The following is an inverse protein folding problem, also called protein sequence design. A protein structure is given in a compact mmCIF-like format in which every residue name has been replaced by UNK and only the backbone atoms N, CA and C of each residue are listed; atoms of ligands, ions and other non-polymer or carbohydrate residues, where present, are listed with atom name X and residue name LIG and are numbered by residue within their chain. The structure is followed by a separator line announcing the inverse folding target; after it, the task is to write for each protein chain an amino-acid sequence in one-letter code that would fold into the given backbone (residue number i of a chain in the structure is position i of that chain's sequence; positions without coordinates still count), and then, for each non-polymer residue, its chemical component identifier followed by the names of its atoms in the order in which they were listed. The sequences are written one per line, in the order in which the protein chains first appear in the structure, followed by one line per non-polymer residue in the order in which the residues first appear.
data_IF_399197860151
#
_entry.id   IF_399197860151
#
_cell.length_a   1.000
_cell.length_b   1.000
_cell.length_c   1.000
_cell.angle_alpha   90.00
_cell.angle_beta   90.00
_cell.angle_gamma   90.00
#
_symmetry.space_group_name_H-M   'P 1'
#
loop_
_entity.id
_entity.type
_entity.pdbx_description
1 polymer ?
#
# COMPACT_ATOMS: atom_id res chain seq x y z
N UNK A 1 12.91 27.32 5.91
CA UNK A 1 12.50 26.91 6.94
C UNK A 1 11.81 26.19 6.45
N UNK A 2 12.39 24.52 5.93
CA UNK A 2 11.11 23.65 5.73
C UNK A 2 10.54 23.00 7.23
N UNK A 3 8.89 23.63 7.20
CA UNK A 3 7.84 23.20 7.53
C UNK A 3 8.03 21.92 7.38
N UNK A 4 8.75 20.93 8.41
CA UNK A 4 8.67 19.28 8.60
C UNK A 4 7.02 19.30 8.93
N UNK A 5 5.87 18.92 8.51
CA UNK A 5 4.70 18.65 8.68
C UNK A 5 5.16 17.12 9.21
N UNK A 6 5.21 16.68 11.19
CA UNK A 6 5.63 16.30 11.60
C UNK A 6 4.08 15.52 12.01
N UNK A 7 3.36 14.62 10.79
CA UNK A 7 2.63 13.81 11.44
C UNK A 7 2.79 13.01 12.35
N UNK A 8 2.00 12.92 13.44
CA UNK A 8 2.07 11.89 14.46
C UNK A 8 2.25 10.93 13.78
N UNK A 9 3.50 10.26 14.28
CA UNK A 9 3.38 8.38 14.17
C UNK A 9 2.02 7.68 14.51
N UNK A 10 0.91 7.18 13.89
CA UNK A 10 -0.11 6.13 14.01
C UNK A 10 -1.21 7.12 13.93
N UNK A 11 -0.98 8.17 13.04
CA UNK A 11 -2.56 9.03 12.35
C UNK A 11 -2.81 8.82 10.75
N UNK A 12 -3.14 7.69 10.45
CA UNK A 12 -3.30 7.15 8.87
C UNK A 12 -4.22 8.69 8.02
N UNK A 13 -3.24 8.60 7.36
CA UNK A 13 -3.79 10.14 6.21
C UNK A 13 -5.16 9.42 6.01
N UNK A 14 -6.46 10.60 6.11
CA UNK A 14 -7.84 9.91 5.30
C UNK A 14 -7.67 9.54 3.84
N UNK A 15 -6.34 9.49 3.20
CA UNK A 15 -6.18 8.53 1.57
C UNK A 15 -5.39 7.10 2.25
N UNK A 16 -4.62 6.99 3.33
CA UNK A 16 -3.88 5.64 3.67
C UNK A 16 -4.88 4.54 4.30
N UNK A 17 -6.35 5.71 4.94
CA UNK A 17 -7.38 5.10 5.51
C UNK A 17 -8.18 4.78 4.25
N UNK A 18 -8.11 4.84 3.36
CA UNK A 18 -8.99 5.06 1.72
C UNK A 18 -8.24 3.83 1.30
N UNK A 19 -6.98 3.18 1.33
CA UNK A 19 -6.13 2.54 0.87
C UNK A 19 -6.76 1.12 1.17
N UNK A 20 -6.20 1.56 2.60
CA UNK A 20 -6.56 0.24 3.83
C UNK A 20 -7.78 -0.36 3.62
N UNK A 21 -8.99 0.67 3.64
CA UNK A 21 -10.19 0.28 3.65
C UNK A 21 -10.22 -0.99 1.83
N UNK A 22 -10.12 -0.43 1.36
CA UNK A 22 -9.90 -0.39 -0.43
C UNK A 22 -9.45 -2.15 -0.52
N UNK A 23 -8.04 -2.43 0.38
CA UNK A 23 -7.29 -2.99 0.69
C UNK A 23 -7.78 -4.59 1.25
N UNK A 24 -8.99 -4.03 2.43
CA UNK A 24 -9.51 -5.25 3.42
C UNK A 24 -10.65 -5.69 2.62
N UNK A 25 -11.44 -4.40 1.78
CA UNK A 25 -12.72 -5.08 1.17
C UNK A 25 -12.60 -6.62 0.69
N UNK A 26 -11.56 -6.60 -0.21
CA UNK A 26 -10.83 -7.89 -0.62
C UNK A 26 -10.04 -8.99 -0.14
N UNK A 27 -9.59 -8.68 0.78
CA UNK A 27 -8.95 -9.59 1.39
C UNK A 27 -8.13 -10.29 0.53
N UNK A 28 -7.81 -9.96 -0.57
CA UNK A 28 -6.65 -10.56 -1.53
C UNK A 28 -5.21 -9.95 -1.80
N UNK A 29 -4.14 -10.37 -2.68
CA UNK A 29 -2.93 -9.85 -2.59
C UNK A 29 -2.80 -8.94 -3.83
N UNK A 30 -2.23 -7.59 -3.36
CA UNK A 30 -2.70 -7.00 -4.91
C UNK A 30 -1.16 -6.63 -5.18
N UNK A 31 -0.79 -6.67 -6.75
CA UNK A 31 0.54 -6.15 -7.35
C UNK A 31 0.23 -3.94 -7.08
N UNK A 32 1.44 -3.55 -7.35
CA UNK A 32 1.15 -2.08 -7.33
C UNK A 32 0.40 -1.78 -8.00
N UNK A 33 0.16 -2.39 -10.05
CA UNK A 33 -0.85 -2.65 -10.65
C UNK A 33 -2.37 -2.62 -10.14
N UNK A 34 -2.71 -3.91 -9.40
CA UNK A 34 -3.59 -4.44 -8.76
C UNK A 34 -4.12 -3.04 -7.59
N UNK A 35 -3.44 -2.69 -6.91
CA UNK A 35 -3.73 -1.04 -6.15
C UNK A 35 -3.72 0.04 -7.14
N UNK A 36 -3.06 0.29 -7.84
CA UNK A 36 -3.50 1.19 -8.83
C UNK A 36 -5.17 1.31 -9.66
N UNK A 37 -5.69 0.35 -9.86
CA UNK A 37 -6.36 -0.17 -10.06
C UNK A 37 -7.79 -0.34 -9.14
N UNK A 38 -7.84 -0.50 -8.14
CA UNK A 38 -9.12 0.16 -6.53
C UNK A 38 -8.68 1.40 -6.46
N UNK A 39 -8.39 2.44 -7.60
CA UNK A 39 -8.29 3.66 -6.92
C UNK A 39 -8.84 4.36 -8.61
N UNK A 40 -9.13 3.38 -9.45
CA UNK A 40 -9.24 3.65 -11.04
C UNK A 40 -8.03 4.35 -11.86
N UNK A 41 -6.53 4.15 -11.23
CA UNK A 41 -5.53 4.61 -11.27
C UNK A 41 -4.88 3.73 -12.61
N UNK A 42 -4.05 4.14 -13.69
CA UNK A 42 -3.09 3.21 -14.82
C UNK A 42 -2.14 2.73 -14.04
N UNK A 43 -1.70 3.51 -12.62
CA UNK A 43 0.02 3.72 -12.23
C UNK A 43 -0.35 4.09 -10.77
N UNK A 44 0.42 3.37 -9.89
CA UNK A 44 0.57 3.89 -8.57
C UNK A 44 1.51 5.19 -8.35
N UNK A 45 1.03 6.53 -7.75
CA UNK A 45 1.77 7.18 -8.06
C UNK A 45 3.12 7.49 -6.68
N UNK A 46 3.92 7.57 -7.01
CA UNK A 46 5.08 7.57 -5.91
C UNK A 46 5.00 7.96 -4.39
N UNK A 47 3.83 9.20 -4.05
CA UNK A 47 3.78 9.42 -3.18
C UNK A 47 2.96 8.12 -2.19
N UNK A 48 2.14 7.41 -2.82
CA UNK A 48 1.07 6.38 -2.44
C UNK A 48 2.11 5.11 -2.61
N UNK A 49 2.92 5.31 -3.06
CA UNK A 49 4.17 3.73 -2.69
C UNK A 49 4.97 4.15 -1.30
N UNK A 50 5.04 5.39 -0.94
CA UNK A 50 5.53 5.66 -0.17
C UNK A 50 4.77 5.77 1.09
N UNK A 51 3.32 5.65 1.04
CA UNK A 51 2.49 5.48 1.98
C UNK A 51 2.08 4.46 2.19
N UNK A 52 2.07 3.87 0.90
CA UNK A 52 1.91 1.75 1.35
C UNK A 52 3.30 1.74 2.36
N UNK A 53 4.27 1.51 1.77
CA UNK A 53 5.18 1.17 2.79
C UNK A 53 5.23 1.60 4.26
N UNK A 54 4.45 2.82 4.74
CA UNK A 54 4.43 3.38 5.92
C UNK A 54 3.69 2.40 6.40
N UNK A 55 2.42 1.81 5.65
CA UNK A 55 1.18 1.54 6.36
C UNK A 55 2.20 -0.03 6.48
N UNK A 56 2.72 -0.98 5.71
CA UNK A 56 3.60 -1.96 5.90
C UNK A 56 4.23 -1.74 7.37
N UNK A 57 5.07 -0.75 7.55
CA UNK A 57 6.30 -0.14 8.57
C UNK A 57 5.31 -0.64 9.73
N UNK A 58 4.00 0.26 9.94
CA UNK A 58 3.56 0.62 10.64
C UNK A 58 2.34 -0.43 11.45
N UNK A 59 2.61 -1.86 10.28
CA UNK A 59 1.46 -3.38 10.49
C UNK A 59 0.60 -3.73 10.08
N UNK A 60 -0.17 -2.35 9.53
CA UNK A 60 -1.45 -2.30 8.28
C UNK A 60 -1.45 -3.04 7.46
N UNK A 61 -0.19 -3.51 6.96
CA UNK A 61 -0.55 -3.89 5.61
C UNK A 61 0.84 -5.11 5.83
N UNK A 62 0.21 -6.35 4.92
CA UNK A 62 1.44 -7.52 4.95
C UNK A 62 1.82 -7.22 3.23
N UNK A 63 3.38 -7.51 3.60
CA UNK A 63 4.10 -6.92 2.03
C UNK A 63 4.95 -8.22 1.89
N UNK A 64 4.63 -8.72 0.38
CA UNK A 64 5.66 -10.55 0.40
C UNK A 64 5.81 -10.24 -1.22
N UNK A 65 7.12 -10.81 -1.37
CA UNK A 65 7.14 -10.95 -1.87
C UNK A 65 6.48 -12.42 -2.90
N UNK A 66 6.10 -12.04 -4.30
CA UNK A 66 5.46 -13.39 -4.82
C UNK A 66 6.22 -13.77 -6.16
N UNK A 67 6.69 -14.90 -6.24
CA UNK A 67 7.16 -15.40 -7.52
C UNK A 67 6.46 -15.13 -8.57
N UNK A 68 7.05 -14.81 -10.14
CA UNK A 68 6.12 -14.56 -10.82
C UNK A 68 6.82 -15.29 -12.17
N UNK A 69 5.95 -15.93 -13.14
CA UNK A 69 6.71 -16.49 -14.39
C UNK A 69 7.17 -15.77 -15.36
N UNK A 70 8.17 -15.01 -16.04
CA UNK A 70 8.41 -14.14 -16.69
C UNK A 70 10.14 -13.55 -16.65
N UNK A 71 10.07 -12.59 -17.11
CA UNK A 71 11.32 -11.84 -17.00
C UNK A 71 12.20 -11.46 -16.09
N UNK A 72 10.93 -10.71 -14.79
CA UNK A 72 11.28 -10.34 -13.82
C UNK A 72 11.04 -11.53 -13.04
N UNK A 73 11.41 -12.47 -11.73
CA UNK A 73 10.80 -13.59 -11.87
C UNK A 73 10.53 -12.95 -10.39
N UNK A 74 9.89 -11.99 -10.08
CA UNK A 74 9.14 -11.82 -8.74
C UNK A 74 8.71 -10.43 -8.85
N UNK A 75 7.53 -10.72 -8.41
CA UNK A 75 6.47 -9.17 -8.00
C UNK A 75 6.21 -8.73 -6.41
N UNK A 76 6.56 -7.44 -5.57
CA UNK A 76 5.59 -7.27 -4.25
C UNK A 76 3.97 -7.78 -4.65
N UNK A 77 3.76 -7.65 -3.67
CA UNK A 77 2.53 -8.20 -3.35
C UNK A 77 1.93 -7.49 -2.21
N UNK A 78 0.94 -6.91 -1.82
CA UNK A 78 0.68 -6.16 -0.41
C UNK A 78 -0.78 -6.53 -0.22
N UNK A 79 -1.23 -7.07 1.12
CA UNK A 79 -2.27 -6.63 1.78
C UNK A 79 -2.51 -6.20 2.70
N UNK A 80 -3.76 -5.99 3.70
CA UNK A 80 -4.07 -5.13 4.69
C UNK A 80 -4.43 -6.85 5.60
N UNK A 81 -3.41 -6.10 6.37
CA UNK A 81 -4.14 -7.13 7.90
C UNK A 81 -4.73 -6.71 8.34
N UNK A 82 -5.30 -7.87 8.71
CA UNK A 82 -6.49 -7.68 9.98
C UNK A 82 -6.52 -7.12 11.14
N UNK A 83 -5.53 -6.24 11.80
CA UNK A 83 -4.96 -5.75 12.92
C UNK A 83 -5.61 -4.16 12.37
N UNK A 84 -6.49 -3.94 13.29
CA UNK A 84 -6.52 -2.32 14.04
C UNK A 84 -5.72 -2.20 15.22
#
# INVERSE_FOLDING_TARGET
MLMVFERPPGQLTSKGQDLLEKLRESGEWYNRTGIARLFGQKTIYPHDVALLEELVTAGFVEKRKADKPGFIPFEWQYRATGKV
#
